data_IF_281497006154
#
_entry.id   IF_281497006154
#
_cell.length_a   1.000
_cell.length_b   1.000
_cell.length_c   1.000
_cell.angle_alpha   90.00
_cell.angle_beta   90.00
_cell.angle_gamma   90.00
#
_symmetry.space_group_name_H-M   'P 1'
#
loop_
_entity.id
_entity.type
_entity.pdbx_description
1 polymer ?
#
# COMPACT_ATOMS: atom_id res chain seq x y z
N UNK A 1 33.41 -4.18 -0.17
CA UNK A 1 32.76 -5.46 0.59
C UNK A 1 31.18 -5.00 0.28
N UNK A 2 30.53 -5.94 0.01
CA UNK A 2 29.04 -5.69 -0.20
C UNK A 2 28.30 -4.79 1.00
N UNK A 3 27.51 -3.86 0.91
CA UNK A 3 26.73 -3.54 1.96
C UNK A 3 25.65 -4.72 2.45
N UNK A 4 25.01 -4.20 3.71
CA UNK A 4 24.05 -4.68 4.30
C UNK A 4 22.85 -4.61 3.98
N UNK A 5 22.20 -5.84 3.69
CA UNK A 5 20.26 -5.65 3.27
C UNK A 5 20.19 -4.20 3.87
N UNK A 6 19.62 -3.41 2.94
CA UNK A 6 18.76 -2.19 3.66
C UNK A 6 17.42 -2.82 4.27
N UNK A 7 17.24 -2.19 5.61
CA UNK A 7 15.86 -2.28 6.37
C UNK A 7 14.42 -2.09 5.55
N UNK A 8 13.15 -2.22 5.04
CA UNK A 8 12.30 -1.41 5.15
C UNK A 8 11.11 -1.23 6.33
N UNK A 9 10.49 0.10 6.00
CA UNK A 9 9.14 0.25 6.56
C UNK A 9 7.83 -0.33 5.93
N UNK A 10 7.38 -0.51 6.82
CA UNK A 10 5.69 -0.73 6.15
C UNK A 10 5.27 -0.34 4.75
N UNK A 11 4.95 -1.17 4.09
CA UNK A 11 4.37 -0.85 2.66
C UNK A 11 2.91 -0.89 2.86
N UNK A 12 1.93 -0.39 2.45
CA UNK A 12 0.89 -0.31 2.05
C UNK A 12 0.43 -0.12 0.02
N UNK A 13 -0.94 -0.73 0.12
CA UNK A 13 -1.03 0.03 -0.94
C UNK A 13 -1.84 1.67 -1.47
N UNK A 14 -1.55 2.11 -0.47
CA UNK A 14 -1.71 3.67 -0.61
C UNK A 14 -0.23 4.49 -0.01
N UNK A 15 0.68 3.33 -0.08
CA UNK A 15 1.73 4.31 0.13
C UNK A 15 2.65 4.78 -1.09
N UNK A 16 2.89 6.33 -0.53
CA UNK A 16 3.48 6.88 -1.77
C UNK A 16 5.05 6.92 -2.20
N UNK A 17 6.02 6.08 -1.27
CA UNK A 17 7.38 5.86 -1.37
C UNK A 17 7.42 4.84 -0.87
N UNK A 18 8.76 3.95 -1.13
CA UNK A 18 9.39 2.80 -0.26
C UNK A 18 10.32 3.89 0.58
N UNK A 19 9.88 3.13 2.05
CA UNK A 19 11.02 3.85 3.00
C UNK A 19 11.69 2.86 3.74
N UNK A 20 13.08 3.09 4.28
CA UNK A 20 13.84 2.54 5.29
C UNK A 20 15.21 3.19 5.18
N UNK A 21 16.13 2.26 5.66
CA UNK A 21 17.30 2.33 5.83
C UNK A 21 18.16 1.87 5.41
N UNK A 22 19.64 2.45 5.04
CA UNK A 22 20.46 1.14 4.54
C UNK A 22 22.09 2.15 4.74
N UNK A 23 23.11 1.72 4.33
CA UNK A 23 24.40 2.40 4.11
C UNK A 23 24.36 3.76 3.60
N UNK A 24 24.69 4.86 4.45
CA UNK A 24 24.91 6.36 4.36
C UNK A 24 25.71 6.46 2.72
N UNK A 25 24.89 7.14 1.30
CA UNK A 25 25.70 7.42 0.68
C UNK A 25 25.76 5.59 -0.31
N UNK A 26 25.07 5.40 -0.17
CA UNK A 26 24.87 3.81 -0.88
C UNK A 26 23.35 3.86 -2.10
N UNK A 27 23.24 3.63 -3.33
CA UNK A 27 22.48 3.39 -3.91
C UNK A 27 21.49 2.49 -3.10
N UNK A 28 20.09 2.89 -3.23
CA UNK A 28 19.20 1.66 -2.95
C UNK A 28 18.27 1.72 -4.21
N UNK A 29 18.24 0.12 -4.35
CA UNK A 29 17.09 -0.44 -5.44
C UNK A 29 16.26 -0.74 -4.98
N UNK A 30 14.95 -0.32 -5.80
CA UNK A 30 12.89 -1.23 -5.48
C UNK A 30 12.82 -1.88 -6.43
N UNK A 31 12.66 -3.04 -6.57
CA UNK A 31 12.31 -4.32 -7.77
C UNK A 31 10.84 -3.99 -7.55
N UNK A 32 9.49 -3.74 -8.34
CA UNK A 32 8.17 -4.03 -8.20
C UNK A 32 7.79 -5.02 -8.88
N UNK A 33 6.88 -5.71 -8.47
CA UNK A 33 6.56 -6.94 -8.76
C UNK A 33 6.30 -7.01 -10.34
N UNK A 34 5.86 -6.08 -11.41
CA UNK A 34 6.22 -5.80 -12.85
C UNK A 34 7.36 -5.82 -13.60
N UNK A 35 8.20 -5.86 -12.38
CA UNK A 35 10.06 -5.82 -12.44
C UNK A 35 10.42 -4.19 -13.19
N UNK A 36 9.91 -3.58 -13.06
CA UNK A 36 10.20 -1.76 -12.91
C UNK A 36 11.05 -1.84 -11.41
N UNK A 37 11.86 -0.89 -12.00
CA UNK A 37 12.89 -0.83 -11.20
C UNK A 37 13.43 0.47 -10.59
N UNK A 38 13.00 1.31 -9.54
CA UNK A 38 13.28 2.17 -8.57
C UNK A 38 14.33 2.94 -7.95
N UNK A 39 15.07 3.79 -8.05
CA UNK A 39 16.21 4.33 -7.23
C UNK A 39 16.34 4.84 -6.72
N UNK A 40 17.08 5.03 -5.53
CA UNK A 40 17.29 6.43 -3.91
C UNK A 40 18.96 6.05 -3.74
N UNK A 41 19.14 7.29 -2.90
CA UNK A 41 20.63 7.02 -2.49
C UNK A 41 20.13 7.57 -0.70
N UNK A 42 20.72 6.63 -0.37
CA UNK A 42 20.73 6.42 1.32
C UNK A 42 20.88 7.76 2.22
N UNK A 43 20.74 8.97 2.68
CA UNK A 43 21.25 9.83 2.98
C UNK A 43 22.37 9.47 4.20
N UNK A 44 22.92 10.66 4.89
CA UNK A 44 23.82 10.44 5.84
C UNK A 44 23.72 10.18 7.13
N UNK A 45 22.50 9.77 7.44
CA UNK A 45 22.39 9.44 8.26
C UNK A 45 21.54 7.44 8.40
N UNK A 46 21.69 7.14 6.47
CA UNK A 46 21.23 5.97 6.14
C UNK A 46 19.69 5.85 5.84
N UNK A 47 19.09 6.99 6.07
CA UNK A 47 17.38 7.37 5.04
C UNK A 47 17.44 6.82 4.09
N UNK A 48 16.11 6.16 3.31
CA UNK A 48 16.27 6.39 2.41
C UNK A 48 14.62 6.77 2.09
N UNK A 49 13.84 7.59 1.01
CA UNK A 49 12.38 7.66 0.35
C UNK A 49 12.76 7.53 -1.29
N UNK A 50 12.12 6.20 -1.80
CA UNK A 50 11.88 6.40 -3.27
C UNK A 50 10.36 6.20 -3.17
N UNK A 51 9.96 7.12 -4.30
CA UNK A 51 8.95 7.78 -4.84
C UNK A 51 8.12 6.35 -5.58
N UNK A 52 7.22 5.94 -5.34
CA UNK A 52 6.14 4.80 -6.26
C UNK A 52 5.57 6.21 -7.35
N UNK A 53 5.79 5.32 -8.33
CA UNK A 53 5.33 6.24 -9.76
C UNK A 53 3.91 6.13 -9.43
N UNK A 54 3.01 7.38 -9.53
CA UNK A 54 1.66 7.33 -9.22
C UNK A 54 0.43 6.27 -10.60
N UNK A 55 1.38 6.12 -11.20
CA UNK A 55 0.56 4.78 -12.37
C UNK A 55 0.66 3.46 -11.73
N UNK A 56 1.94 2.78 -10.82
CA UNK A 56 1.54 1.63 -10.00
C UNK A 56 0.45 1.85 -8.69
N UNK A 57 -0.31 0.79 -9.04
CA UNK A 57 -1.28 0.85 -7.71
C UNK A 57 -0.83 -0.24 -7.30
N UNK A 58 -0.97 -1.10 -6.12
CA UNK A 58 -1.07 -2.05 -5.72
C UNK A 58 -2.25 -2.63 -4.73
N UNK A 59 -2.71 -4.02 -4.70
CA UNK A 59 -3.57 -4.59 -4.25
C UNK A 59 -3.80 -5.53 -2.84
N UNK A 60 -2.33 -4.91 -2.67
CA UNK A 60 -1.64 -5.82 -1.20
C UNK A 60 -1.31 -7.76 -1.57
N UNK A 61 -0.39 -8.20 -0.75
CA UNK A 61 0.24 -9.27 -1.20
C UNK A 61 1.01 -9.17 -1.74
N UNK A 62 1.42 -7.87 -2.64
CA UNK A 62 2.57 -8.07 -3.40
C UNK A 62 4.32 -7.95 -2.75
N UNK A 63 5.03 -8.57 -3.13
CA UNK A 63 6.48 -8.51 -2.91
C UNK A 63 7.07 -7.51 -3.64
N UNK A 64 7.91 -6.56 -2.85
CA UNK A 64 9.00 -5.52 -3.20
C UNK A 64 10.04 -5.80 -2.79
N UNK A 65 11.24 -6.08 -3.39
CA UNK A 65 12.49 -6.26 -3.47
C UNK A 65 13.34 -4.95 -3.16
N UNK A 66 14.00 -5.38 -2.21
CA UNK A 66 14.97 -3.70 -2.07
C UNK A 66 16.87 -4.58 -2.20
N UNK A 67 17.41 -3.67 -2.30
CA UNK A 67 19.15 -3.58 -2.46
C UNK A 67 19.70 -2.71 -2.01
N UNK A 68 21.05 -3.07 -1.49
CA UNK A 68 22.00 -1.66 -1.68
C UNK A 68 23.20 -2.01 -2.24
N UNK A 69 23.44 -1.04 -3.60
CA UNK A 69 24.93 -1.33 -4.11
C UNK A 69 25.94 0.21 -3.88
N UNK A 70 27.55 -0.72 -3.28
CA UNK A 70 28.20 0.29 -3.27
C UNK A 70 28.64 1.13 -3.98
N UNK A 71 29.78 1.65 -3.46
CA UNK A 71 30.07 2.74 -5.16
C UNK A 71 31.19 2.00 -5.89
N UNK A 72 31.74 0.60 -5.20
CA UNK A 72 32.29 -0.27 -6.34
C UNK A 72 31.87 -1.65 -7.26
N UNK A 73 30.29 -1.46 -7.32
CA UNK A 73 29.45 -2.12 -7.57
C UNK A 73 29.14 -3.18 -6.91
N UNK A 74 29.24 -3.28 -5.75
CA UNK A 74 28.98 -5.05 -4.76
C UNK A 74 27.28 -4.69 -4.34
N UNK A 75 26.48 -5.88 -4.29
CA UNK A 75 25.28 -5.52 -3.99
C UNK A 75 25.42 -6.09 -3.00
N UNK A 76 24.20 -6.29 -2.16
CA UNK A 76 23.86 -6.32 -0.92
C UNK A 76 22.59 -8.04 -0.83
N UNK A 77 22.61 -8.53 -0.64
CA UNK A 77 21.68 -9.52 -0.10
C UNK A 77 20.13 -8.61 -0.31
N UNK A 78 19.15 -9.17 -0.68
CA UNK A 78 18.32 -8.89 -0.43
C UNK A 78 16.56 -8.99 0.58
N UNK A 79 16.46 -7.58 0.51
CA UNK A 79 15.16 -7.62 1.50
C UNK A 79 13.69 -7.95 0.82
N UNK A 80 13.02 -8.45 1.49
CA UNK A 80 11.28 -8.63 0.73
C UNK A 80 10.68 -8.15 1.79
N UNK A 81 9.82 -6.58 1.29
CA UNK A 81 8.74 -6.27 1.95
C UNK A 81 7.46 -6.65 1.28
N UNK A 82 6.30 -6.86 1.83
CA UNK A 82 4.94 -7.57 1.69
C UNK A 82 4.20 -6.10 1.70
N UNK A 83 3.32 -6.03 0.62
CA UNK A 83 2.54 -4.56 0.62
C UNK A 83 1.42 -5.01 1.22
N UNK A 84 1.04 -4.42 2.03
CA UNK A 84 -0.84 -4.41 2.77
C UNK A 84 -1.75 -4.10 2.17
N UNK A 85 -2.89 -4.37 2.13
CA UNK A 85 -4.01 -3.85 1.45
C UNK A 85 -4.26 -2.69 2.46
N UNK A 86 -4.38 -1.96 2.10
CA UNK A 86 -5.07 -0.51 3.14
C UNK A 86 -6.23 0.26 2.21
N UNK A 87 -6.27 -0.15 0.93
CA UNK A 87 -7.45 0.16 -0.12
C UNK A 87 -8.98 -0.11 0.35
N UNK A 88 -9.21 1.53 1.34
CA UNK A 88 -11.19 1.30 1.72
C UNK A 88 -11.70 0.89 0.54
N UNK A 89 -12.64 0.42 1.04
CA UNK A 89 -14.06 -0.11 -0.30
C UNK A 89 -14.11 1.24 -1.30
N UNK A 90 -15.28 1.07 -1.40
CA UNK A 90 -16.04 2.01 -2.30
C UNK A 90 -16.69 2.37 -1.45
N UNK A 91 -16.99 3.82 -1.23
CA UNK A 91 -18.27 4.35 -0.34
C UNK A 91 -19.64 3.38 -1.23
N UNK A 92 -20.23 2.76 -0.24
CA UNK A 92 -22.01 2.63 -0.74
C UNK A 92 -22.73 3.77 -1.11
N UNK A 93 -23.92 3.49 -2.58
CA UNK A 93 -24.41 4.40 -2.92
C UNK A 93 -25.60 4.25 -2.24
N UNK A 94 -27.31 4.83 -1.46
CA UNK A 94 -28.15 4.79 -1.16
C UNK A 94 -29.30 5.20 -2.16
N UNK A 95 -30.37 4.44 -2.52
CA UNK A 95 -31.57 4.74 -3.20
C UNK A 95 -31.96 5.82 -2.37
N UNK A 96 -32.99 6.49 -3.34
CA UNK A 96 -34.23 7.51 -2.46
C UNK A 96 -35.02 6.33 -1.78
N UNK A 97 -35.03 6.99 -0.13
CA UNK A 97 -36.04 6.68 0.92
C UNK A 97 -36.87 7.21 1.31
N UNK A 98 -37.94 6.71 1.42
CA UNK A 98 -39.29 7.97 1.86
C UNK A 98 -40.02 7.50 3.36
N UNK A 99 -40.67 7.58 3.40
CA UNK A 99 -41.61 7.29 4.62
C UNK A 99 -42.91 5.78 4.65
N UNK A 100 -43.06 5.73 3.31
CA UNK A 100 -43.43 3.93 3.19
C UNK A 100 -42.44 3.73 2.36
N UNK A 101 -40.70 3.80 2.43
CA UNK A 101 -39.91 2.61 1.90
C UNK A 101 -39.87 1.60 3.46
N UNK A 102 -40.14 0.22 3.14
CA UNK A 102 -39.81 -0.81 4.41
C UNK A 102 -38.47 -1.38 3.40
N UNK A 103 -38.28 -0.72 2.93
CA UNK A 103 -36.36 -1.62 2.59
C UNK A 103 -35.58 -0.20 2.08
N UNK A 104 -34.24 -0.26 2.39
CA UNK A 104 -32.92 0.19 2.42
C UNK A 104 -32.05 -0.83 1.15
N UNK A 105 -31.91 0.17 -0.48
CA UNK A 105 -31.43 -0.36 -1.26
C UNK A 105 -30.11 0.45 -1.46
N UNK A 106 -29.28 0.11 -2.27
CA UNK A 106 -28.08 0.30 -2.39
C UNK A 106 -27.33 -0.09 -3.24
N UNK A 107 -25.68 0.08 -3.83
CA UNK A 107 -24.69 -0.61 -4.22
C UNK A 107 -23.74 -0.39 -3.56
N UNK A 108 -22.94 -1.42 -2.97
CA UNK A 108 -21.69 -1.50 -2.60
C UNK A 108 -20.73 -2.12 -3.55
N UNK A 109 -19.23 -2.37 -3.11
CA UNK A 109 -18.22 -2.94 -3.36
C UNK A 109 -18.76 -5.10 -2.85
N UNK A 110 -18.39 -5.35 -4.11
CA UNK A 110 -19.14 -6.76 -3.94
C UNK A 110 -18.11 -7.28 -2.18
N UNK A 111 -19.09 -8.11 -1.50
CA UNK A 111 -18.16 -8.86 0.03
C UNK A 111 -18.01 -7.65 1.10
N UNK A 112 -17.76 -6.06 0.39
CA UNK A 112 -18.16 -5.34 1.76
C UNK A 112 -19.25 -5.23 2.27
N UNK A 113 -18.69 -4.48 3.75
CA UNK A 113 -19.99 -5.01 4.96
C UNK A 113 -20.40 -3.59 4.39
N UNK A 114 -21.78 -3.34 4.48
CA UNK A 114 -22.55 -1.92 4.39
C UNK A 114 -23.43 -1.80 5.82
N UNK A 115 -23.23 -0.53 6.32
CA UNK A 115 -23.92 -0.73 7.44
C UNK A 115 -24.94 0.40 7.32
N UNK A 116 -26.07 0.87 7.71
CA UNK A 116 -27.13 1.92 7.76
C UNK A 116 -27.72 2.22 9.12
N UNK A 117 -27.64 3.45 9.46
CA UNK A 117 -28.17 3.68 10.69
C UNK A 117 -29.38 4.57 9.97
N UNK A 118 -30.22 4.09 11.27
CA UNK A 118 -31.71 4.61 11.20
C UNK A 118 -32.03 6.23 12.11
N UNK A 119 -33.03 6.64 12.06
CA UNK A 119 -32.79 8.30 13.00
C UNK A 119 -33.10 7.81 14.52
N UNK A 120 -33.26 6.60 14.75
CA UNK A 120 -33.67 6.27 15.97
C UNK A 120 -32.22 5.66 16.82
N UNK A 121 -30.92 5.22 15.76
CA UNK A 121 -29.74 5.05 15.98
C UNK A 121 -29.59 3.75 16.07
N UNK A 122 -30.61 2.88 15.50
CA UNK A 122 -30.65 1.32 14.76
C UNK A 122 -29.55 1.12 14.25
N UNK A 123 -28.14 0.31 14.27
CA UNK A 123 -28.08 -0.44 13.21
C UNK A 123 -28.31 -1.55 12.64
N UNK A 124 -28.39 -1.51 11.02
CA UNK A 124 -28.70 -2.58 10.35
C UNK A 124 -27.13 -2.78 9.30
N UNK A 125 -26.69 -3.99 9.32
CA UNK A 125 -25.71 -4.87 8.55
C UNK A 125 -25.95 -5.32 7.43
N UNK A 126 -25.84 -5.31 6.33
CA UNK A 126 -25.60 -5.83 5.00
C UNK A 126 -24.21 -6.24 4.28
N UNK A 127 -24.12 -7.11 3.92
CA UNK A 127 -23.01 -7.50 2.81
C UNK A 127 -23.24 -7.48 1.29
N UNK A 128 -22.50 -6.61 0.49
CA UNK A 128 -22.61 -6.10 -0.87
C UNK A 128 -22.41 -7.65 -1.60
N UNK A 129 -23.71 -7.91 -2.58
CA UNK A 129 -23.37 -8.65 -3.67
C UNK A 129 -22.84 -9.01 -4.96
#
# INVERSE_FOLDING_TARGET
>A
TPPVAPTVSEVTSESPQVRGTGEAGRTVKVELPDGTELTGVADDQGNYGIDIPANKKFRGGEQLKVTSTDLSGNKSNEAVVEVKDTTPPVAPTVSEVTSESTQVTGTGEPGSTVKVELPDGTELTGVAD
#
